data_IF_761867283593
#
_entry.id   IF_761867283593
#
_cell.length_a   1.000
_cell.length_b   1.000
_cell.length_c   1.000
_cell.angle_alpha   90.00
_cell.angle_beta   90.00
_cell.angle_gamma   90.00
#
_symmetry.space_group_name_H-M   'P 1'
#
loop_
_entity.id
_entity.type
_entity.pdbx_description
1 polymer ?
#
# COMPACT_ATOMS: atom_id res chain seq x y z
N UNK A 1 -8.68 -7.76 -15.97
CA UNK A 1 -8.11 -6.54 -15.12
C UNK A 1 -8.56 -6.29 -14.14
N UNK A 2 -8.04 -5.97 -12.98
CA UNK A 2 -8.56 -5.69 -11.48
C UNK A 2 -7.93 -4.19 -11.11
N UNK A 3 -8.62 -3.25 -10.86
CA UNK A 3 -8.14 -1.70 -10.78
C UNK A 3 -9.01 -1.70 -9.25
N UNK A 4 -7.23 -1.15 -8.09
CA UNK A 4 -7.86 -0.69 -7.09
C UNK A 4 -7.38 0.78 -7.34
N UNK A 5 -8.13 1.85 -6.48
CA UNK A 5 -7.89 3.34 -6.59
C UNK A 5 -7.72 3.57 -4.98
N UNK A 6 -7.07 4.33 -4.50
CA UNK A 6 -6.94 5.53 -3.54
C UNK A 6 -6.38 6.65 -3.73
N UNK A 7 -7.23 7.70 -3.28
CA UNK A 7 -6.76 9.31 -3.65
C UNK A 7 -6.51 9.37 -4.98
N UNK A 8 -4.93 9.12 -5.34
CA UNK A 8 -4.50 9.89 -6.39
C UNK A 8 -3.65 8.43 -6.87
N UNK A 9 -3.74 7.29 -6.29
CA UNK A 9 -2.89 6.03 -6.14
C UNK A 9 -4.05 4.69 -7.14
N UNK A 10 -3.10 4.66 -7.92
CA UNK A 10 -4.17 3.18 -9.07
C UNK A 10 -3.36 2.24 -9.08
N UNK A 11 -3.72 0.84 -8.34
CA UNK A 11 -2.69 -0.29 -8.89
C UNK A 11 -3.97 -1.19 -9.67
N UNK A 12 -3.22 -1.83 -10.53
CA UNK A 12 -3.81 -2.57 -12.18
C UNK A 12 -3.33 -4.02 -12.01
N UNK A 13 -3.86 -4.60 -11.92
CA UNK A 13 -3.66 -6.37 -11.54
C UNK A 13 -4.02 -6.84 -12.81
N UNK A 14 -3.13 -7.86 -13.51
CA UNK A 14 -3.34 -8.30 -14.99
C UNK A 14 -3.17 -9.60 -14.53
N UNK A 15 -3.68 -10.41 -15.28
CA UNK A 15 -3.28 -12.00 -15.74
C UNK A 15 -1.99 -11.87 -16.74
N UNK A 16 -1.15 -13.26 -16.91
CA UNK A 16 0.60 -13.37 -17.09
C UNK A 16 0.37 -13.27 -18.71
N UNK A 17 0.91 -12.37 -19.33
CA UNK A 17 0.99 -12.63 -20.93
C UNK A 17 0.20 -11.11 -21.43
N UNK A 18 -0.12 -10.34 -21.07
CA UNK A 18 -0.89 -9.29 -20.90
C UNK A 18 -0.38 -7.63 -20.74
N UNK A 19 0.26 -8.12 -20.15
CA UNK A 19 1.27 -6.42 -19.89
C UNK A 19 1.48 -5.12 -20.38
N UNK A 20 1.68 -5.61 -21.85
CA UNK A 20 1.67 -4.46 -22.89
C UNK A 20 0.76 -3.66 -23.27
N UNK A 21 -0.08 -5.05 -23.37
CA UNK A 21 -1.73 -4.40 -23.62
C UNK A 21 -2.56 -3.77 -22.64
N UNK A 22 -2.39 -4.13 -21.56
CA UNK A 22 -3.05 -3.71 -20.15
C UNK A 22 -2.90 -2.43 -19.99
N UNK A 23 -1.28 -2.70 -20.07
CA UNK A 23 -0.59 -0.62 -19.78
C UNK A 23 -0.79 0.13 -20.75
N UNK A 24 -1.30 -0.46 -22.25
CA UNK A 24 -1.41 0.87 -22.75
C UNK A 24 -2.73 1.01 -23.14
N UNK A 25 -3.79 0.42 -22.88
CA UNK A 25 -5.22 0.79 -22.55
C UNK A 25 -5.67 1.50 -20.80
N UNK A 26 -4.82 1.08 -19.75
CA UNK A 26 -4.71 2.21 -19.04
C UNK A 26 -4.28 3.21 -19.09
N UNK A 27 -2.80 3.64 -20.19
CA UNK A 27 -2.35 5.16 -20.39
C UNK A 27 -3.43 5.75 -20.96
N UNK A 28 -4.04 4.83 -22.31
CA UNK A 28 -4.98 5.69 -23.43
C UNK A 28 -6.58 6.50 -22.29
N UNK A 29 -6.50 5.29 -21.12
CA UNK A 29 -8.03 5.49 -20.74
C UNK A 29 -7.64 7.02 -19.60
N UNK A 30 -6.27 7.07 -19.24
CA UNK A 30 -5.93 8.26 -18.14
C UNK A 30 -5.97 9.49 -18.81
N UNK A 31 -5.27 8.97 -20.55
CA UNK A 31 -5.10 10.45 -21.42
C UNK A 31 -6.52 10.74 -21.98
N UNK A 32 -6.98 9.90 -22.19
CA UNK A 32 -8.81 10.30 -22.30
C UNK A 32 -9.43 11.11 -21.13
N UNK A 33 -9.34 10.68 -20.14
CA UNK A 33 -10.09 11.29 -18.83
C UNK A 33 -8.82 12.99 -18.53
N UNK A 34 -8.02 13.15 -19.39
CA UNK A 34 -7.20 14.22 -19.02
C UNK A 34 -6.30 13.71 -17.80
N UNK A 35 -6.20 12.61 -16.91
CA UNK A 35 -5.39 12.52 -15.81
C UNK A 35 -3.65 12.17 -16.09
N UNK A 36 -3.08 13.39 -15.59
CA UNK A 36 -1.76 13.14 -15.73
C UNK A 36 -1.06 11.74 -14.84
N UNK A 37 -0.29 11.10 -15.78
CA UNK A 37 0.74 9.73 -15.08
C UNK A 37 1.85 10.24 -15.01
N UNK A 38 2.19 10.09 -13.60
CA UNK A 38 3.83 10.51 -13.16
C UNK A 38 4.37 9.44 -13.38
N UNK A 39 5.06 9.34 -14.66
CA UNK A 39 5.73 8.03 -15.28
C UNK A 39 6.87 7.84 -14.27
N UNK A 40 7.25 9.00 -13.72
CA UNK A 40 8.50 8.54 -12.59
C UNK A 40 8.49 7.45 -11.48
N UNK A 41 7.01 7.80 -11.40
CA UNK A 41 6.49 6.77 -9.64
C UNK A 41 5.86 5.87 -10.34
N UNK A 42 5.64 5.50 -11.73
CA UNK A 42 5.29 4.53 -12.30
C UNK A 42 6.19 2.83 -12.51
N UNK A 43 5.54 2.27 -11.97
CA UNK A 43 5.88 0.76 -11.99
C UNK A 43 5.14 -0.08 -13.25
N UNK A 44 5.53 -0.86 -13.60
CA UNK A 44 4.50 -1.84 -14.74
C UNK A 44 5.47 -2.97 -14.69
N UNK A 45 4.83 -4.23 -15.61
CA UNK A 45 5.08 -5.80 -15.48
C UNK A 45 6.06 -5.64 -14.05
N UNK A 46 5.86 -5.76 -13.09
CA UNK A 46 6.52 -5.81 -11.51
C UNK A 46 5.78 -7.24 -11.26
N UNK A 47 6.36 -8.09 -10.25
CA UNK A 47 5.52 -8.95 -9.54
C UNK A 47 5.36 -8.81 -7.97
N UNK A 48 6.07 -7.37 -7.91
CA UNK A 48 6.68 -6.90 -6.61
C UNK A 48 5.90 -5.50 -6.19
N UNK A 49 5.56 -4.78 -6.14
CA UNK A 49 4.94 -3.56 -6.17
C UNK A 49 4.65 -3.28 -4.47
N UNK A 50 4.79 -1.55 -4.14
CA UNK A 50 4.43 -1.10 -2.89
C UNK A 50 2.88 -0.01 -3.33
N UNK A 51 1.56 -0.33 -2.68
CA UNK A 51 0.51 0.27 -2.80
C UNK A 51 0.16 0.75 -1.44
N UNK A 52 -0.30 1.44 -1.39
CA UNK A 52 -0.67 2.42 -0.17
C UNK A 52 0.02 1.97 1.06
N UNK A 53 1.59 1.82 1.05
CA UNK A 53 2.72 1.63 2.01
C UNK A 53 2.47 0.01 2.03
N UNK A 54 2.08 -0.58 1.45
CA UNK A 54 2.35 -2.35 1.41
C UNK A 54 2.28 -2.60 0.20
N UNK A 55 3.95 -3.89 0.82
CA UNK A 55 3.72 -4.34 -0.06
C UNK A 55 3.00 -5.49 -0.83
N UNK A 56 3.09 -5.77 -1.71
CA UNK A 56 2.52 -7.06 -2.90
C UNK A 56 3.14 -7.67 -3.22
N UNK A 57 3.22 -8.95 -3.08
CA UNK A 57 4.51 -10.07 -3.94
C UNK A 57 3.27 -10.90 -4.16
N UNK A 58 2.88 -11.02 -5.62
CA UNK A 58 1.86 -11.75 -6.72
C UNK A 58 2.23 -12.91 -6.49
N UNK A 59 3.94 -12.80 -6.52
CA UNK A 59 4.22 -14.43 -7.37
C UNK A 59 4.55 -15.08 -5.75
N UNK A 60 5.00 -14.93 -4.70
CA UNK A 60 4.69 -15.18 -3.28
C UNK A 60 3.76 -15.32 -2.54
N UNK A 61 2.53 -14.80 -3.20
CA UNK A 61 1.11 -14.58 -2.50
C UNK A 61 1.44 -14.09 -1.28
N UNK A 62 2.06 -12.91 -0.99
CA UNK A 62 2.46 -12.31 0.37
C UNK A 62 1.74 -11.11 0.35
N UNK A 63 1.48 -10.16 1.39
CA UNK A 63 1.30 -8.76 1.48
C UNK A 63 2.02 -8.78 3.14
N UNK A 64 2.97 -7.07 2.67
CA UNK A 64 3.79 -6.96 3.60
C UNK A 64 3.92 -5.44 4.17
N UNK A 65 4.34 -4.90 4.96
CA UNK A 65 4.38 -3.34 4.95
C UNK A 65 5.54 -3.34 4.20
N UNK A 66 5.35 -2.48 3.80
CA UNK A 66 7.14 -1.71 2.71
C UNK A 66 7.93 -1.19 3.79
N UNK A 67 9.21 -1.39 3.21
CA UNK A 67 10.57 -1.11 4.40
C UNK A 67 10.20 0.34 5.35
N UNK A 68 9.80 1.46 4.70
CA UNK A 68 9.69 2.67 4.94
C UNK A 68 8.24 2.52 6.51
N UNK A 69 7.24 2.08 5.99
CA UNK A 69 6.31 1.66 7.31
C UNK A 69 7.04 1.07 8.30
N UNK A 70 7.59 -0.41 7.74
CA UNK A 70 7.79 -1.15 8.89
C UNK A 70 8.90 -0.53 9.55
N UNK A 71 9.56 0.29 9.17
CA UNK A 71 10.65 1.22 10.15
C UNK A 71 9.84 2.00 11.13
N UNK A 72 9.14 2.46 10.25
CA UNK A 72 8.27 3.65 11.23
C UNK A 72 7.39 3.08 12.31
N UNK A 73 6.78 2.14 11.56
CA UNK A 73 6.12 0.93 12.93
C UNK A 73 6.84 0.77 14.25
N UNK A 74 7.81 -0.22 13.54
CA UNK A 74 8.59 -0.59 14.80
C UNK A 74 9.32 0.61 15.57
N UNK A 75 9.58 2.12 14.97
CA UNK A 75 10.61 3.10 15.82
C UNK A 75 9.11 3.46 16.96
N UNK A 76 7.60 3.77 16.68
CA UNK A 76 6.66 4.18 17.56
C UNK A 76 6.39 3.19 18.43
N UNK A 77 6.04 1.46 18.05
CA UNK A 77 6.17 0.58 18.77
C UNK A 77 7.09 0.93 20.23
N UNK A 78 8.72 1.10 19.60
CA UNK A 78 9.77 1.10 20.77
C UNK A 78 9.21 2.14 21.36
N UNK A 79 9.10 3.36 21.36
CA UNK A 79 8.60 4.77 21.69
C UNK A 79 8.03 4.61 22.99
N UNK A 80 6.63 3.30 22.30
CA UNK A 80 5.47 3.35 23.12
C UNK A 80 5.71 2.45 24.59
N UNK A 81 6.86 1.52 24.30
CA UNK A 81 7.07 0.68 25.19
C UNK A 81 7.63 1.15 26.13
N UNK A 82 8.41 2.19 26.41
CA UNK A 82 9.18 3.30 27.25
C UNK A 82 8.17 4.12 27.88
N UNK A 83 6.87 4.47 27.54
CA UNK A 83 6.13 5.67 27.65
C UNK A 83 5.12 5.27 29.06
N UNK A 84 5.45 6.18 29.94
CA UNK A 84 4.47 5.79 31.02
C UNK A 84 3.18 6.88 31.06
N UNK A 85 3.46 7.71 30.76
CA UNK A 85 1.96 8.78 30.43
C UNK A 85 1.62 9.13 29.21
N UNK A 86 0.67 9.06 28.55
CA UNK A 86 0.03 9.48 26.94
C UNK A 86 -1.35 10.08 27.30
N UNK A 87 -1.77 11.15 26.53
CA UNK A 87 -2.92 11.56 26.46
C UNK A 87 -4.32 10.34 25.99
N UNK A 88 -5.14 11.20 25.90
CA UNK A 88 -6.34 10.04 25.21
C UNK A 88 -5.87 10.32 23.42
N UNK A 89 -5.67 11.59 22.97
CA UNK A 89 -5.43 11.40 21.61
C UNK A 89 -4.07 11.00 20.77
N UNK A 90 -3.18 10.51 22.18
CA UNK A 90 -2.22 9.61 21.87
C UNK A 90 -2.46 8.06 21.68
N UNK A 91 -3.71 8.21 22.85
CA UNK A 91 -3.95 6.23 22.68
C UNK A 91 -4.74 6.25 21.47
N UNK A 92 -5.70 7.45 21.37
CA UNK A 92 -6.56 7.31 20.20
C UNK A 92 -6.03 7.14 18.62
N UNK A 93 -4.63 7.77 18.93
CA UNK A 93 -3.69 8.15 17.35
C UNK A 93 -3.01 6.50 17.17
N UNK A 94 -2.14 6.03 18.44
CA UNK A 94 -2.14 4.46 18.47
C UNK A 94 -2.89 3.66 18.09
N UNK A 95 -4.19 3.71 18.55
CA UNK A 95 -5.29 2.83 18.21
C UNK A 95 -5.36 2.67 16.83
N UNK A 96 -5.80 4.07 15.94
CA UNK A 96 -5.90 4.19 14.64
C UNK A 96 -5.28 3.68 13.73
N UNK A 97 -3.51 3.41 14.42
CA UNK A 97 -2.58 3.22 13.08
C UNK A 97 -2.59 1.88 13.42
N UNK A 98 -3.02 0.85 15.18
CA UNK A 98 -2.55 -0.58 15.15
C UNK A 98 -3.65 -1.06 14.42
N UNK A 99 -5.09 -0.89 14.13
CA UNK A 99 -6.38 -1.15 13.55
C UNK A 99 -6.04 -1.18 12.09
N UNK A 100 -5.04 -0.35 11.48
CA UNK A 100 -5.43 0.05 10.32
C UNK A 100 -4.37 -1.50 9.79
N UNK A 101 -3.02 -1.69 10.71
CA UNK A 101 -2.31 -3.28 10.75
C UNK A 101 -2.70 -4.41 10.55
N UNK A 102 -4.06 -4.38 11.42
CA UNK A 102 -4.79 -5.44 11.53
C UNK A 102 -5.74 -5.80 10.60
N UNK A 103 -6.03 -4.67 9.65
CA UNK A 103 -6.86 -4.84 8.48
C UNK A 103 -5.73 -5.41 7.43
N UNK A 104 -4.94 -5.60 7.01
CA UNK A 104 -3.74 -6.03 6.89
C UNK A 104 -3.05 -7.08 6.92
N UNK A 105 -3.17 -7.51 8.16
CA UNK A 105 -2.21 -8.76 8.35
C UNK A 105 -3.95 -9.39 9.52
N UNK A 106 -4.65 -10.12 8.94
CA UNK A 106 -5.99 -10.43 9.97
C UNK A 106 -5.31 -11.39 11.30
N UNK A 107 -4.22 -11.94 11.49
CA UNK A 107 -3.93 -12.60 12.19
C UNK A 107 -3.25 -11.91 13.52
N UNK A 108 -3.22 -10.56 13.47
CA UNK A 108 -3.04 -9.41 14.62
C UNK A 108 -4.39 -9.42 15.27
N UNK A 109 -5.55 -9.09 14.55
CA UNK A 109 -6.74 -9.02 15.20
C UNK A 109 -6.80 -9.58 17.10
N UNK A 110 -7.02 -9.52 17.68
CA UNK A 110 -7.17 -9.81 19.33
C UNK A 110 -8.61 -10.80 18.85
#
# INVERSE_FOLDING_TARGET
LNICHFVDGFLAIHGPGRDRQESAKICSLFAFLGIPIAFEKSTTSVTVTEYIGVLIDIRARTVGLSAHKLRSYKLLLHAWCSRTTATAHDIASLGGRLIWLCAIFPQARP
#
